data_IF_849092324953
#
_entry.id   IF_849092324953
#
_cell.length_a   1.000
_cell.length_b   1.000
_cell.length_c   1.000
_cell.angle_alpha   90.00
_cell.angle_beta   90.00
_cell.angle_gamma   90.00
#
_symmetry.space_group_name_H-M   'P 1'
#
loop_
_entity.id
_entity.type
_entity.pdbx_description
1 polymer ?
#
# COMPACT_ATOMS: atom_id res chain seq x y z
N UNK A 1 -11.87 2.09 17.40
CA UNK A 1 -10.69 2.96 16.37
C UNK A 1 -10.84 4.29 16.87
N UNK A 2 -11.67 4.96 17.25
CA UNK A 2 -11.67 6.14 18.01
C UNK A 2 -11.24 6.69 19.17
N UNK A 3 -10.64 5.74 20.19
CA UNK A 3 -9.92 5.64 21.13
C UNK A 3 -8.30 5.51 20.75
N UNK A 4 -7.67 4.77 20.05
CA UNK A 4 -6.79 4.17 19.38
C UNK A 4 -5.85 5.84 18.72
N UNK A 5 -6.84 6.16 17.95
CA UNK A 5 -6.21 7.51 17.46
C UNK A 5 -6.08 8.90 18.52
N UNK A 6 -7.24 8.84 19.29
CA UNK A 6 -7.05 10.29 20.33
C UNK A 6 -6.31 9.39 20.88
N UNK A 7 -5.39 8.41 21.86
CA UNK A 7 -4.45 8.13 22.49
C UNK A 7 -2.89 8.38 21.52
N UNK A 8 -2.87 8.22 20.15
CA UNK A 8 -1.55 8.92 19.52
C UNK A 8 -1.79 10.03 19.13
N UNK A 9 -2.62 10.68 18.79
CA UNK A 9 -3.16 11.84 18.70
C UNK A 9 -3.24 12.25 16.97
N UNK A 10 -3.86 11.30 16.57
CA UNK A 10 -3.55 10.90 14.78
C UNK A 10 -4.96 11.22 14.78
N UNK A 11 -5.13 12.37 13.54
CA UNK A 11 -6.41 12.66 13.24
C UNK A 11 -7.03 12.01 12.06
N UNK A 12 -8.38 11.10 12.16
CA UNK A 12 -8.47 9.96 11.02
C UNK A 12 -9.13 10.87 9.99
N UNK A 13 -8.57 10.96 8.85
CA UNK A 13 -9.06 11.43 8.09
C UNK A 13 -10.33 10.47 6.70
N UNK A 14 -11.18 10.42 6.89
CA UNK A 14 -12.00 9.33 5.84
C UNK A 14 -12.61 9.84 4.58
N UNK A 15 -12.20 9.19 3.59
CA UNK A 15 -12.76 9.63 2.01
C UNK A 15 -14.19 9.62 2.12
N UNK A 16 -15.41 10.42 1.65
CA UNK A 16 -16.32 10.18 1.16
C UNK A 16 -16.66 8.97 0.65
N UNK A 17 -17.44 8.16 0.94
CA UNK A 17 -18.16 7.73 0.28
C UNK A 17 -18.29 7.69 -1.10
N UNK A 18 -18.49 6.66 -2.33
CA UNK A 18 -18.17 6.89 -4.15
C UNK A 18 -17.47 7.88 -4.19
N UNK A 19 -16.68 8.81 -3.54
CA UNK A 19 -15.37 10.06 -3.66
C UNK A 19 -14.02 9.49 -3.40
N UNK A 20 -13.54 8.22 -4.04
CA UNK A 20 -11.98 7.86 -3.98
C UNK A 20 -11.26 8.92 -4.38
N UNK A 21 -11.61 10.18 -5.01
CA UNK A 21 -10.41 11.00 -5.76
C UNK A 21 -8.55 11.45 -4.81
N UNK A 22 -9.76 11.24 -3.40
CA UNK A 22 -8.16 11.78 -2.72
C UNK A 22 -7.45 10.65 -2.19
N UNK A 23 -7.40 9.50 -2.51
CA UNK A 23 -6.53 8.99 -2.30
C UNK A 23 -5.52 7.96 -3.45
N UNK A 24 -5.34 9.54 -4.30
CA UNK A 24 -4.63 9.26 -5.84
C UNK A 24 -3.00 8.76 -5.24
N UNK A 25 -2.11 9.31 -4.27
CA UNK A 25 -0.93 8.99 -4.13
C UNK A 25 -0.97 7.44 -3.95
N UNK A 26 -1.56 6.57 -2.95
CA UNK A 26 -1.84 5.27 -2.11
C UNK A 26 -2.13 4.53 -3.74
N UNK A 27 -3.32 5.18 -4.50
CA UNK A 27 -3.49 4.31 -5.85
C UNK A 27 -2.29 4.05 -6.85
N UNK A 28 -1.62 4.84 -7.19
CA UNK A 28 -0.42 4.90 -7.80
C UNK A 28 0.70 4.24 -7.29
N UNK A 29 1.25 3.99 -6.09
CA UNK A 29 1.89 3.64 -5.26
C UNK A 29 1.23 2.34 -5.61
N UNK A 30 0.25 1.75 -4.83
CA UNK A 30 -0.40 -0.12 -4.61
C UNK A 30 -0.43 -0.46 -6.10
N UNK A 31 -0.49 0.01 -7.72
CA UNK A 31 -0.18 0.15 -9.07
C UNK A 31 1.16 -0.31 -9.07
N UNK A 32 2.40 0.21 -9.20
CA UNK A 32 3.41 0.03 -8.80
C UNK A 32 3.97 -1.20 -8.06
N UNK A 33 3.68 -1.09 -7.33
CA UNK A 33 3.86 -2.49 -6.00
C UNK A 33 3.63 -3.56 -6.51
N UNK A 34 2.22 -3.78 -6.79
CA UNK A 34 1.58 -4.90 -7.93
C UNK A 34 1.89 -5.24 -8.83
N UNK A 35 2.68 -4.13 -9.94
CA UNK A 35 3.57 -4.79 -11.31
C UNK A 35 4.75 -5.37 -11.04
N UNK A 36 5.38 -4.50 -9.73
CA UNK A 36 6.71 -5.00 -9.69
C UNK A 36 6.81 -6.49 -8.49
N UNK A 37 5.28 -7.10 -7.99
CA UNK A 37 5.03 -8.56 -7.14
C UNK A 37 5.15 -9.48 -8.50
N UNK A 38 3.63 -9.38 -9.55
CA UNK A 38 3.71 -9.74 -10.42
C UNK A 38 5.05 -10.10 -11.71
N UNK A 39 5.65 -9.17 -11.47
CA UNK A 39 6.68 -9.52 -12.54
C UNK A 39 7.99 -10.79 -11.69
N UNK A 40 7.96 -10.54 -10.62
CA UNK A 40 8.17 -11.65 -9.58
C UNK A 40 7.63 -12.45 -9.55
N UNK A 41 6.98 -12.73 -8.89
CA UNK A 41 5.98 -13.99 -8.63
C UNK A 41 5.64 -14.24 -9.81
N UNK A 42 5.73 -15.95 -9.96
CA UNK A 42 4.84 -16.61 -11.14
C UNK A 42 3.58 -16.80 -10.94
N UNK A 43 2.76 -16.97 -11.52
CA UNK A 43 1.20 -17.31 -11.59
C UNK A 43 0.28 -17.81 -10.74
N UNK A 44 0.94 -18.79 -10.05
CA UNK A 44 0.82 -20.08 -8.88
C UNK A 44 1.82 -19.69 -7.89
N UNK A 45 2.66 -18.86 -7.28
CA UNK A 45 3.04 -18.19 -6.38
C UNK A 45 2.36 -17.75 -5.23
N UNK A 46 2.70 -18.60 -4.52
CA UNK A 46 2.22 -18.48 -2.53
C UNK A 46 2.83 -17.63 -1.63
N UNK A 47 4.57 -16.91 -2.57
CA UNK A 47 5.20 -16.25 -1.72
C UNK A 47 5.45 -15.01 -2.25
N UNK A 48 4.37 -14.23 -2.47
CA UNK A 48 4.30 -12.66 -2.68
C UNK A 48 3.96 -12.24 -1.50
N UNK A 49 3.56 -12.74 -0.39
CA UNK A 49 3.60 -11.88 0.98
C UNK A 49 5.72 -11.85 1.42
N UNK A 50 6.39 -12.62 1.39
CA UNK A 50 7.76 -12.78 1.21
C UNK A 50 8.41 -11.76 0.64
N UNK A 51 8.13 -11.91 -1.17
CA UNK A 51 8.53 -10.92 -1.53
C UNK A 51 7.83 -9.37 -1.85
N UNK A 52 7.38 -9.01 -0.75
CA UNK A 52 6.80 -7.91 -0.59
C UNK A 52 7.49 -6.93 0.29
N UNK A 53 8.26 -7.34 1.10
CA UNK A 53 8.96 -6.49 1.91
C UNK A 53 10.40 -5.95 1.12
N UNK A 54 11.29 -7.47 0.28
CA UNK A 54 12.04 -7.48 -0.82
C UNK A 54 11.74 -5.99 -1.88
N UNK A 55 10.27 -5.74 -2.75
CA UNK A 55 9.69 -5.37 -3.43
C UNK A 55 9.51 -3.65 -2.77
N UNK A 56 8.80 -3.72 -1.03
CA UNK A 56 8.86 -2.29 -0.99
C UNK A 56 9.90 -1.69 -0.44
N UNK A 57 11.28 -2.47 -0.06
CA UNK A 57 12.70 -1.72 0.17
C UNK A 57 13.00 -1.80 -0.99
N UNK A 58 13.09 -2.20 -2.28
CA UNK A 58 13.97 -1.93 -3.77
C UNK A 58 12.97 -0.34 -3.65
N UNK A 59 11.49 -0.41 -4.10
CA UNK A 59 10.79 1.22 -4.08
C UNK A 59 11.31 1.93 -3.38
N UNK A 60 11.28 2.27 -2.33
CA UNK A 60 11.69 3.07 -1.59
C UNK A 60 13.70 3.34 -1.25
N UNK A 61 14.18 3.05 -1.86
CA UNK A 61 15.55 3.07 -2.29
C UNK A 61 15.95 3.06 -3.33
N UNK A 62 14.77 3.05 -4.60
CA UNK A 62 15.17 3.72 -5.77
C UNK A 62 14.86 5.39 -6.12
N UNK A 63 13.23 5.29 -5.36
CA UNK A 63 13.34 6.97 -5.47
C UNK A 63 12.77 7.47 -4.17
#
# INVERSE_FOLDING_TARGET
MSSLFEKYGVVHQVATTYHPQTNGQAKVFNMEIKKILQKLTNPGCKDWSCRLEDTLWAHRTAY
#
